data_IF_622630814001
#
_entry.id   IF_622630814001
#
_cell.length_a   1.000
_cell.length_b   1.000
_cell.length_c   1.000
_cell.angle_alpha   90.00
_cell.angle_beta   90.00
_cell.angle_gamma   90.00
#
_symmetry.space_group_name_H-M   'P 1'
#
loop_
_entity.id
_entity.type
_entity.pdbx_description
1 polymer ?
#
# COMPACT_ATOMS: atom_id res chain seq x y z
N UNK A 1 -13.78 22.45 -34.05
CA UNK A 1 -13.16 21.95 -33.42
C UNK A 1 -12.71 21.30 -33.36
N UNK A 2 -12.59 21.09 -33.50
CA UNK A 2 -11.89 20.42 -33.30
C UNK A 2 -11.19 20.26 -31.97
N UNK A 3 -11.27 20.42 -31.79
CA UNK A 3 -10.79 20.82 -31.20
C UNK A 3 -10.52 19.93 -30.00
N UNK A 4 -11.00 19.66 -29.71
CA UNK A 4 -11.39 19.09 -29.02
C UNK A 4 -10.62 17.80 -28.49
N UNK A 5 -10.21 17.94 -29.25
CA UNK A 5 -9.83 16.95 -29.20
C UNK A 5 -8.58 16.27 -28.78
N UNK A 6 -8.67 16.72 -28.50
CA UNK A 6 -7.91 16.80 -28.06
C UNK A 6 -7.56 16.11 -26.94
N UNK A 7 -7.59 16.36 -26.64
CA UNK A 7 -7.72 16.82 -25.76
C UNK A 7 -7.70 16.09 -24.57
N UNK A 8 -7.78 16.21 -24.40
CA UNK A 8 -7.75 15.56 -23.17
C UNK A 8 -6.84 13.87 -23.23
N UNK A 9 -6.92 13.88 -23.98
CA UNK A 9 -6.10 12.68 -24.58
C UNK A 9 -4.91 12.75 -24.37
N UNK A 10 -4.83 11.69 -23.29
CA UNK A 10 -3.37 11.36 -22.84
C UNK A 10 -2.84 10.71 -23.61
N UNK A 11 -1.65 10.98 -23.63
CA UNK A 11 -0.71 9.76 -25.52
C UNK A 11 -0.36 8.19 -23.87
N UNK A 12 -0.58 7.28 -24.93
CA UNK A 12 -0.17 6.04 -24.75
C UNK A 12 1.60 6.29 -23.66
N UNK A 13 2.51 7.06 -24.11
CA UNK A 13 3.54 7.34 -23.20
C UNK A 13 2.87 8.04 -21.74
N UNK A 14 2.24 9.01 -21.56
CA UNK A 14 1.93 9.68 -20.58
C UNK A 14 1.31 9.00 -19.73
N UNK A 15 0.29 8.16 -20.47
CA UNK A 15 -0.12 6.90 -19.52
C UNK A 15 0.65 5.85 -18.89
N UNK A 16 1.36 5.55 -19.60
CA UNK A 16 2.46 4.44 -18.73
C UNK A 16 3.20 5.22 -17.54
N UNK A 17 3.43 6.16 -17.81
CA UNK A 17 4.28 7.07 -16.45
C UNK A 17 3.43 7.35 -15.54
N UNK A 18 2.23 7.23 -16.05
CA UNK A 18 1.35 8.01 -14.62
C UNK A 18 0.99 6.43 -13.84
N UNK A 19 1.37 5.23 -14.43
CA UNK A 19 1.06 4.09 -14.39
C UNK A 19 2.23 3.86 -13.50
N UNK A 20 3.49 4.19 -13.98
CA UNK A 20 5.01 3.77 -13.17
C UNK A 20 4.45 4.66 -12.13
N UNK A 21 4.54 5.84 -12.14
CA UNK A 21 4.10 6.53 -10.62
C UNK A 21 3.25 6.22 -10.10
N UNK A 22 2.25 5.36 -10.37
CA UNK A 22 1.29 4.86 -9.04
C UNK A 22 1.69 3.82 -8.24
N UNK A 23 2.71 3.00 -9.49
CA UNK A 23 2.84 1.73 -8.92
C UNK A 23 4.29 2.26 -7.65
N UNK A 24 4.73 3.27 -8.01
CA UNK A 24 6.19 3.75 -7.39
C UNK A 24 5.40 4.33 -6.00
N UNK A 25 4.52 5.13 -5.75
CA UNK A 25 3.45 5.61 -4.72
C UNK A 25 2.99 3.91 -4.06
N UNK A 26 2.39 3.62 -4.60
CA UNK A 26 2.11 2.33 -3.85
C UNK A 26 3.05 1.57 -3.54
N UNK A 27 4.20 1.31 -3.81
CA UNK A 27 5.01 0.31 -3.12
C UNK A 27 5.99 1.10 -1.61
N UNK A 28 5.82 2.49 -2.40
CA UNK A 28 6.27 3.21 -1.05
C UNK A 28 5.20 3.29 0.65
N UNK A 29 4.13 3.76 -0.17
CA UNK A 29 2.76 3.04 1.10
C UNK A 29 3.12 2.28 1.78
N UNK A 30 3.63 0.96 0.97
CA UNK A 30 3.78 -0.30 1.29
C UNK A 30 4.62 -1.01 2.09
N UNK A 31 6.18 0.04 2.13
CA UNK A 31 7.25 0.09 2.73
C UNK A 31 6.94 0.68 4.19
N UNK A 32 6.29 1.83 3.64
CA UNK A 32 5.80 2.54 5.28
C UNK A 32 5.11 1.69 6.05
N UNK A 33 3.68 1.10 5.35
CA UNK A 33 2.73 -0.64 6.24
C UNK A 33 4.29 -1.43 7.20
N UNK A 34 5.05 -1.74 6.07
CA UNK A 34 6.01 -2.83 6.88
C UNK A 34 7.01 -2.11 7.72
N UNK A 35 7.71 -1.18 7.50
CA UNK A 35 8.15 -0.19 8.54
C UNK A 35 7.38 -0.08 10.20
N UNK A 36 6.09 0.42 10.07
CA UNK A 36 5.09 0.46 11.07
C UNK A 36 4.83 -0.67 11.48
N UNK A 37 4.96 -2.20 10.99
CA UNK A 37 5.21 -3.18 11.79
C UNK A 37 5.58 -3.47 12.32
N UNK A 38 6.97 -3.43 11.82
CA UNK A 38 8.32 -3.85 12.52
C UNK A 38 8.25 -2.81 13.74
N UNK A 39 8.25 -1.90 13.83
CA UNK A 39 7.59 -0.68 14.85
C UNK A 39 6.79 -1.06 16.02
N UNK A 40 5.55 -1.89 15.80
CA UNK A 40 4.85 -2.46 16.45
C UNK A 40 5.35 -3.79 17.07
N UNK A 41 6.05 -4.28 16.35
CA UNK A 41 6.66 -5.92 16.55
C UNK A 41 7.63 -5.84 17.54
N UNK A 42 8.26 -4.65 17.70
CA UNK A 42 9.35 -4.12 18.22
C UNK A 42 8.84 -3.77 19.97
N UNK A 43 7.39 -3.08 19.96
CA UNK A 43 7.06 -2.38 21.30
C UNK A 43 6.38 -4.04 21.81
N UNK A 44 6.19 -4.75 21.12
CA UNK A 44 5.17 -6.14 21.53
C UNK A 44 6.26 -6.72 22.42
N UNK A 45 7.41 -7.04 21.57
CA UNK A 45 8.54 -7.54 22.42
C UNK A 45 9.09 -6.92 23.41
N UNK A 46 9.06 -5.64 23.22
CA UNK A 46 9.42 -4.44 25.02
C UNK A 46 8.19 -5.40 25.84
N UNK A 47 7.41 -5.02 25.79
CA UNK A 47 6.12 -5.33 26.80
C UNK A 47 6.47 -6.89 27.11
N UNK A 48 7.09 -7.98 26.03
CA UNK A 48 6.86 -9.10 26.64
C UNK A 48 8.43 -9.13 27.94
N UNK A 49 9.11 -8.71 27.30
CA UNK A 49 10.60 -8.71 28.06
C UNK A 49 10.19 -7.83 29.73
N UNK A 50 8.76 -6.96 29.71
CA UNK A 50 8.53 -6.34 30.63
C UNK A 50 7.34 -7.27 31.53
N UNK A 51 7.15 -8.25 31.34
CA UNK A 51 6.47 -9.35 31.82
C UNK A 51 4.81 -9.52 31.74
N UNK A 52 4.96 -8.95 30.29
CA UNK A 52 3.42 -9.21 29.42
C UNK A 52 3.63 -10.63 29.16
N UNK A 53 2.23 -11.29 29.44
CA UNK A 53 2.53 -12.78 29.06
C UNK A 53 2.67 -13.01 27.19
N UNK A 54 3.82 -14.24 27.29
CA UNK A 54 4.00 -14.68 26.43
C UNK A 54 3.08 -14.79 25.04
N UNK A 55 1.27 -15.24 25.33
CA UNK A 55 0.21 -15.77 24.70
C UNK A 55 0.10 -14.29 23.91
N UNK A 56 -0.36 -13.32 25.09
CA UNK A 56 -0.93 -12.09 24.53
C UNK A 56 0.27 -11.50 23.39
N UNK A 57 1.20 -11.16 23.83
CA UNK A 57 2.25 -11.07 23.05
C UNK A 57 1.93 -11.71 21.49
N UNK A 58 1.94 -12.75 21.66
CA UNK A 58 2.23 -13.59 20.39
C UNK A 58 0.54 -13.46 18.93
N UNK A 59 -0.68 -13.09 19.89
CA UNK A 59 -1.83 -12.62 19.34
C UNK A 59 -1.69 -11.65 19.02
N UNK A 60 -1.00 -10.09 20.02
CA UNK A 60 -0.98 -9.07 19.20
C UNK A 60 0.40 -9.26 17.97
N UNK A 61 0.64 -9.93 18.07
CA UNK A 61 1.62 -9.55 16.87
C UNK A 61 0.98 -10.19 15.45
N UNK A 62 -0.03 -11.85 15.65
CA UNK A 62 -0.99 -11.97 14.82
C UNK A 62 -1.59 -11.17 14.24
N UNK A 63 -2.50 -10.10 15.06
CA UNK A 63 -3.23 -9.11 14.59
C UNK A 63 -2.59 -7.96 13.94
N UNK A 64 -1.20 -7.73 14.36
CA UNK A 64 -0.36 -6.76 13.46
C UNK A 64 -0.28 -7.12 12.21
N UNK A 65 0.03 -8.52 11.67
CA UNK A 65 -0.06 -9.05 10.97
C UNK A 65 -1.19 -8.88 10.08
N UNK A 66 -1.99 -9.44 10.54
CA UNK A 66 -3.45 -9.38 9.61
C UNK A 66 -3.62 -8.21 9.02
N UNK A 67 -3.33 -6.90 10.40
CA UNK A 67 -3.51 -5.60 9.55
C UNK A 67 -2.91 -5.54 8.72
N UNK A 68 -1.38 -5.58 8.86
CA UNK A 68 -0.53 -5.43 7.73
C UNK A 68 -1.06 -5.90 6.23
N UNK A 69 -1.70 -7.35 6.24
CA UNK A 69 -1.71 -7.86 5.18
C UNK A 69 -3.05 -7.17 4.76
N UNK A 70 -3.90 -7.23 5.45
CA UNK A 70 -4.97 -6.12 5.14
C UNK A 70 -5.10 -4.92 4.73
N UNK A 71 -4.02 -4.18 4.99
CA UNK A 71 -3.52 -2.62 4.16
C UNK A 71 -3.15 -3.16 2.96
N UNK A 72 -1.53 -4.35 2.85
CA UNK A 72 -1.26 -4.06 1.81
C UNK A 72 -1.83 -4.41 0.73
N UNK A 73 -3.14 -5.33 1.02
CA UNK A 73 -4.13 -6.27 0.08
C UNK A 73 -4.95 -4.72 -0.62
N UNK A 74 -5.37 -3.77 0.12
CA UNK A 74 -6.24 -2.77 -0.13
C UNK A 74 -5.61 -1.45 -1.21
N UNK A 75 -3.93 -1.70 -0.63
CA UNK A 75 -3.48 -0.89 -1.72
C UNK A 75 -3.05 -1.50 -2.84
N UNK A 76 -2.90 -2.62 -3.09
CA UNK A 76 -2.64 -3.44 -4.53
C UNK A 76 -4.54 -3.62 -5.00
N UNK A 77 -5.27 -3.31 -4.67
CA UNK A 77 -6.67 -2.91 -4.82
C UNK A 77 -7.03 -1.49 -5.62
N UNK A 78 -6.31 -0.52 -4.80
CA UNK A 78 -6.72 0.49 -5.16
C UNK A 78 -5.60 0.94 -6.53
N UNK A 79 -4.57 0.24 -6.69
CA UNK A 79 -3.89 0.42 -7.93
C UNK A 79 -3.95 -0.10 -8.66
N UNK A 80 -4.83 -1.53 -8.49
CA UNK A 80 -5.34 -1.93 -9.91
C UNK A 80 -6.51 -1.28 -10.49
N UNK A 81 -7.33 -0.54 -9.88
CA UNK A 81 -8.40 0.76 -9.95
C UNK A 81 -7.71 1.86 -10.93
N UNK A 82 -6.56 2.02 -10.24
CA UNK A 82 -5.95 3.48 -10.72
C UNK A 82 -5.47 2.92 -11.97
N UNK A 83 -5.25 1.59 -12.17
CA UNK A 83 -4.18 1.74 -13.42
C UNK A 83 -5.15 1.44 -14.59
N UNK A 84 -6.15 1.03 -14.14
CA UNK A 84 -7.50 0.65 -14.96
C UNK A 84 -7.93 1.86 -15.75
N UNK A 85 -7.89 2.53 -14.42
CA UNK A 85 -8.87 4.22 -14.84
C UNK A 85 -7.67 4.71 -16.05
N UNK A 86 -6.52 4.85 -15.81
CA UNK A 86 -5.48 5.64 -16.38
C UNK A 86 -5.23 4.90 -17.55
N UNK A 87 -5.75 3.86 -17.90
CA UNK A 87 -5.24 3.13 -19.46
C UNK A 87 -6.47 3.19 -20.01
N UNK A 88 -7.73 3.42 -19.78
CA UNK A 88 -9.01 3.74 -19.88
C UNK A 88 -9.27 4.88 -20.86
N UNK A 89 -9.53 4.59 -22.28
CA UNK A 89 -9.56 5.39 -23.59
C UNK A 89 -11.18 5.89 -23.49
#
# INVERSE_FOLDING_TARGET
DNIIINIPALTEERRRDLVKQAKAEAEDAKIGIRNHRKDANSDIKKEEKEGTAEDICKKAEDDVQKLTDSFIKKIDEILADKEAEIMKV
#
